data_IF_618478118210
#
_entry.id   IF_618478118210
#
_cell.length_a   1.000
_cell.length_b   1.000
_cell.length_c   1.000
_cell.angle_alpha   90.00
_cell.angle_beta   90.00
_cell.angle_gamma   90.00
#
_symmetry.space_group_name_H-M   'P 1'
#
loop_
_entity.id
_entity.type
_entity.pdbx_description
1 polymer ?
#
# COMPACT_ATOMS: atom_id res chain seq x y z
N UNK A 1 29.08 -4.52 -1.86
CA UNK A 1 27.93 -3.81 -1.90
C UNK A 1 27.36 -2.85 -1.27
N UNK A 2 27.11 -2.17 -2.54
CA UNK A 2 26.26 -0.68 -2.29
C UNK A 2 24.90 -1.00 -1.38
N UNK A 3 25.29 -0.22 0.25
CA UNK A 3 24.35 -0.53 1.47
C UNK A 3 23.36 0.73 0.77
N UNK A 4 22.29 1.14 -0.18
CA UNK A 4 21.52 1.69 0.18
C UNK A 4 20.17 1.89 1.82
N UNK A 5 19.08 2.90 1.19
CA UNK A 5 18.77 3.29 2.69
C UNK A 5 17.71 1.55 2.79
N UNK A 6 17.75 0.97 2.44
CA UNK A 6 17.32 -0.65 3.31
C UNK A 6 18.65 -0.98 4.26
N UNK A 7 20.09 -1.11 3.73
CA UNK A 7 21.25 -1.76 4.92
C UNK A 7 21.71 -0.72 6.23
N UNK A 8 20.71 0.71 5.79
CA UNK A 8 21.48 1.60 6.40
C UNK A 8 20.38 1.97 7.23
N UNK A 9 19.57 2.95 6.70
CA UNK A 9 18.96 4.33 6.99
C UNK A 9 17.77 3.24 7.60
N UNK A 10 16.87 2.35 6.98
CA UNK A 10 15.95 2.06 7.37
C UNK A 10 16.28 0.57 8.74
N UNK A 11 17.48 -0.17 8.51
CA UNK A 11 17.37 -0.78 9.62
C UNK A 11 18.30 -0.11 11.01
N UNK A 12 18.62 0.98 10.88
CA UNK A 12 19.16 1.85 12.14
C UNK A 12 17.37 2.25 12.51
N UNK A 13 16.26 2.74 11.89
CA UNK A 13 15.01 3.47 12.70
C UNK A 13 14.49 1.97 13.10
N UNK A 14 14.71 0.93 12.35
CA UNK A 14 13.76 -0.59 12.81
C UNK A 14 14.72 -1.03 14.43
N UNK A 15 15.94 -0.90 14.42
CA UNK A 15 16.38 -1.12 15.49
C UNK A 15 16.56 -0.22 16.30
N UNK A 16 16.76 0.93 16.15
CA UNK A 16 17.14 2.30 17.34
C UNK A 16 15.96 2.99 17.54
N UNK A 17 15.00 3.36 17.08
CA UNK A 17 13.88 4.36 16.70
C UNK A 17 12.77 4.08 15.61
N UNK A 18 11.97 2.83 16.35
CA UNK A 18 10.68 2.62 15.70
C UNK A 18 9.32 3.68 15.18
N UNK A 19 9.86 4.67 15.75
CA UNK A 19 8.62 5.43 15.60
C UNK A 19 8.99 6.77 14.15
N UNK A 20 10.07 6.31 14.25
CA UNK A 20 10.49 7.18 12.80
C UNK A 20 10.80 5.85 11.37
N UNK A 21 10.86 4.53 11.87
CA UNK A 21 10.53 3.59 10.90
C UNK A 21 9.11 3.85 10.42
N UNK A 22 7.93 4.13 11.71
CA UNK A 22 6.58 4.17 10.81
C UNK A 22 6.36 5.59 9.97
N UNK A 23 6.92 6.45 10.71
CA UNK A 23 7.07 8.11 9.79
C UNK A 23 7.73 7.98 8.39
N UNK A 24 8.41 6.94 8.23
CA UNK A 24 8.83 6.80 7.03
C UNK A 24 8.48 5.87 6.43
N UNK A 25 7.88 4.51 6.63
CA UNK A 25 7.15 3.84 6.11
C UNK A 25 5.84 3.53 5.91
N UNK A 26 4.84 4.57 6.82
CA UNK A 26 4.12 4.20 7.24
C UNK A 26 2.96 3.11 7.60
N UNK A 27 3.92 2.77 8.67
CA UNK A 27 3.85 0.71 8.59
C UNK A 27 4.63 0.68 10.06
N UNK A 28 4.46 0.26 11.39
CA UNK A 28 4.89 -0.68 12.15
C UNK A 28 6.15 -1.73 11.80
N UNK A 29 7.41 -2.30 12.51
CA UNK A 29 7.73 -2.83 11.96
C UNK A 29 7.22 -4.40 12.20
N UNK A 30 6.38 -4.25 13.11
CA UNK A 30 5.74 -5.83 13.34
C UNK A 30 4.82 -5.88 11.60
N UNK A 31 4.05 -4.70 12.03
CA UNK A 31 3.05 -5.24 10.89
C UNK A 31 3.95 -5.42 8.92
N UNK A 32 4.86 -4.69 9.30
CA UNK A 32 6.24 -4.95 8.12
C UNK A 32 6.48 -6.30 7.84
N UNK A 33 6.92 -7.01 9.16
CA UNK A 33 7.77 -8.11 8.95
C UNK A 33 6.20 -9.46 9.10
N UNK A 34 5.07 -8.93 9.40
CA UNK A 34 4.05 -10.23 8.93
C UNK A 34 3.93 -9.75 7.27
N UNK A 35 3.63 -8.80 6.65
CA UNK A 35 3.05 -8.11 5.85
C UNK A 35 4.43 -8.90 4.61
N UNK A 36 5.98 -8.77 4.88
CA UNK A 36 6.59 -9.44 4.48
C UNK A 36 6.94 -10.73 4.26
N UNK A 37 6.03 -11.38 5.15
CA UNK A 37 5.67 -13.39 5.29
C UNK A 37 4.96 -13.06 4.29
N UNK A 38 3.83 -12.84 4.29
CA UNK A 38 2.73 -13.25 3.48
C UNK A 38 3.35 -12.85 1.95
N UNK A 39 4.03 -11.59 1.48
CA UNK A 39 3.99 -11.38 0.06
C UNK A 39 5.56 -12.19 -0.14
N UNK A 40 6.34 -12.82 0.67
CA UNK A 40 7.77 -13.10 0.30
C UNK A 40 7.89 -14.31 -0.46
N UNK A 41 7.44 -15.31 -0.54
CA UNK A 41 6.92 -16.02 -1.93
C UNK A 41 6.69 -15.90 -3.05
N UNK A 42 5.98 -14.39 -3.10
CA UNK A 42 5.22 -14.05 -4.44
C UNK A 42 6.54 -12.91 -5.36
N UNK A 43 7.43 -12.54 -4.60
CA UNK A 43 7.90 -11.03 -4.71
C UNK A 43 9.60 -11.56 -4.60
N UNK A 44 9.88 -13.02 -4.25
CA UNK A 44 11.15 -13.11 -4.12
C UNK A 44 11.28 -13.33 -4.99
N UNK A 45 13.01 -13.23 -5.81
CA UNK A 45 13.41 -13.60 -7.02
C UNK A 45 14.66 -14.88 -7.01
N UNK A 46 14.74 -15.69 -7.54
CA UNK A 46 15.47 -16.30 -7.97
C UNK A 46 16.79 -16.14 -8.38
N UNK A 47 17.91 -16.65 -7.85
CA UNK A 47 19.44 -16.38 -7.64
C UNK A 47 19.48 -17.09 -8.91
N UNK A 48 20.31 -16.40 -10.03
CA UNK A 48 20.25 -16.38 -11.48
C UNK A 48 22.34 -16.40 -11.56
N UNK A 49 22.27 -15.27 -12.32
CA UNK A 49 23.57 -14.29 -12.44
C UNK A 49 23.87 -14.06 -10.92
N UNK A 50 23.19 -12.96 -10.57
CA UNK A 50 23.58 -11.67 -9.90
C UNK A 50 22.73 -11.74 -8.55
N UNK A 51 23.20 -11.49 -7.48
CA UNK A 51 22.19 -11.57 -6.11
C UNK A 51 20.73 -10.88 -6.42
N UNK A 52 19.51 -11.23 -6.25
CA UNK A 52 18.38 -10.69 -6.22
C UNK A 52 18.18 -9.54 -5.33
N UNK A 53 17.64 -8.88 -5.91
CA UNK A 53 17.11 -7.61 -4.14
C UNK A 53 16.37 -8.73 -3.62
N UNK A 54 16.15 -8.02 -2.44
CA UNK A 54 16.18 -9.14 -1.57
C UNK A 54 14.23 -8.76 -1.07
N UNK A 55 13.36 -9.90 -0.67
CA UNK A 55 12.09 -9.47 -0.58
C UNK A 55 12.07 -8.13 0.29
N UNK A 56 12.39 -8.04 1.66
CA UNK A 56 12.03 -6.94 2.21
C UNK A 56 12.52 -5.47 1.65
N UNK A 57 13.94 -5.43 0.85
CA UNK A 57 14.13 -3.99 0.11
C UNK A 57 13.07 -3.50 -0.87
N UNK A 58 12.09 -5.02 -1.55
CA UNK A 58 11.49 -4.76 -2.43
C UNK A 58 10.49 -4.21 -2.32
N UNK A 59 9.81 -4.80 -0.64
CA UNK A 59 8.48 -4.46 0.07
C UNK A 59 8.80 -2.67 0.49
N UNK A 60 10.17 -2.55 0.97
CA UNK A 60 10.50 -0.93 1.43
C UNK A 60 10.57 -0.10 0.48
N UNK A 61 11.16 -0.44 -0.76
CA UNK A 61 11.05 0.83 -1.52
C UNK A 61 9.55 0.77 -2.20
N UNK A 62 8.25 -0.18 -2.37
CA UNK A 62 7.03 0.09 -2.45
C UNK A 62 6.58 0.87 -1.65
N UNK A 63 6.67 0.61 -0.13
CA UNK A 63 6.06 1.56 0.46
C UNK A 63 6.40 2.92 1.00
N UNK A 64 8.15 2.84 0.90
CA UNK A 64 8.68 4.39 0.97
C UNK A 64 8.08 5.19 -0.34
N UNK A 65 7.87 4.61 -1.80
CA UNK A 65 7.17 5.27 -2.97
C UNK A 65 5.73 5.73 -2.61
N UNK A 66 5.00 4.78 -1.95
CA UNK A 66 3.51 5.26 -1.83
C UNK A 66 3.02 5.75 -0.17
N UNK A 67 4.19 5.98 0.66
CA UNK A 67 3.83 6.79 1.87
C UNK A 67 4.36 8.09 1.25
N UNK A 68 5.59 8.44 0.49
CA UNK A 68 5.73 9.56 0.38
C UNK A 68 5.45 10.13 -0.76
N UNK A 69 4.93 9.48 -2.12
CA UNK A 69 4.62 10.04 -2.87
C UNK A 69 5.71 10.89 -3.75
N UNK A 70 6.96 10.49 -3.30
CA UNK A 70 8.73 10.71 -4.04
C UNK A 70 8.54 9.91 -5.64
N UNK A 71 9.61 11.21 -6.56
CA UNK A 71 9.40 10.41 -7.46
C UNK A 71 10.28 9.10 -8.36
N UNK A 72 10.44 8.20 -8.84
CA UNK A 72 11.47 7.06 -8.95
C UNK A 72 12.96 7.23 -9.65
N UNK A 73 13.00 8.45 -9.76
CA UNK A 73 14.59 8.84 -9.90
C UNK A 73 15.09 8.81 -8.47
N UNK A 74 14.23 9.45 -7.37
CA UNK A 74 14.81 9.72 -6.32
C UNK A 74 14.82 8.35 -5.22
N UNK A 75 14.01 7.71 -5.75
CA UNK A 75 13.94 6.46 -4.84
C UNK A 75 14.70 5.75 -5.12
N UNK A 76 15.14 5.51 -6.71
CA UNK A 76 16.36 4.96 -7.24
C UNK A 76 17.70 5.32 -6.66
N UNK A 77 17.48 6.36 -6.70
CA UNK A 77 19.22 7.45 -5.50
C UNK A 77 19.52 6.60 -4.24
N UNK A 78 18.14 7.11 -3.48
CA UNK A 78 17.96 6.36 -2.35
C UNK A 78 18.13 4.96 -1.85
N UNK A 79 17.99 4.02 -2.94
CA UNK A 79 18.19 2.72 -2.53
C UNK A 79 19.14 2.26 -3.16
N UNK A 80 19.70 2.71 -4.10
CA UNK A 80 20.59 2.65 -5.42
C UNK A 80 20.31 1.34 -6.06
N UNK A 81 19.05 1.45 -6.52
CA UNK A 81 18.39 0.45 -7.12
C UNK A 81 18.47 1.20 -8.55
N UNK A 82 18.50 0.68 -9.42
CA UNK A 82 18.43 1.01 -11.12
C UNK A 82 16.77 1.53 -10.99
N UNK A 83 16.58 2.96 -11.76
CA UNK A 83 15.11 3.13 -12.48
C UNK A 83 14.54 2.32 -13.07
N UNK A 84 14.68 1.76 -14.10
CA UNK A 84 14.14 0.58 -14.25
C UNK A 84 13.71 -1.02 -13.63
N UNK A 85 14.31 -1.14 -12.43
CA UNK A 85 13.92 -2.44 -11.37
C UNK A 85 12.84 -1.50 -10.12
N UNK A 86 13.33 -0.35 -10.32
CA UNK A 86 12.23 0.65 -8.91
C UNK A 86 11.12 1.12 -9.80
N UNK A 87 10.77 1.14 -11.02
CA UNK A 87 9.79 0.92 -11.92
C UNK A 87 8.75 -0.38 -12.03
N UNK A 88 9.36 -1.40 -11.74
CA UNK A 88 8.81 -2.70 -11.85
C UNK A 88 8.36 -3.07 -10.47
N UNK A 89 8.63 -2.25 -8.92
CA UNK A 89 8.40 -2.94 -7.64
C UNK A 89 7.77 -2.01 -7.35
N UNK A 90 7.60 -0.37 -7.35
CA UNK A 90 6.95 0.45 -7.07
C UNK A 90 5.48 0.32 -8.32
N UNK A 91 4.20 0.69 -8.21
CA UNK A 91 3.36 1.37 -9.16
C UNK A 91 3.62 2.60 -9.76
N UNK A 92 3.61 3.45 -10.61
CA UNK A 92 3.49 4.51 -11.10
C UNK A 92 2.23 5.59 -10.33
N UNK A 93 2.52 6.42 -9.67
CA UNK A 93 1.11 7.36 -9.10
C UNK A 93 0.32 6.97 -10.10
N UNK A 94 -0.84 7.33 -9.85
CA UNK A 94 -1.86 6.37 -10.72
C UNK A 94 -2.81 7.65 -10.98
N UNK A 95 -2.44 8.64 -11.90
CA UNK A 95 -3.43 9.71 -12.01
C UNK A 95 -3.11 9.69 -13.70
N UNK A 96 -2.66 8.59 -14.13
CA UNK A 96 -3.30 8.48 -15.63
C UNK A 96 -2.69 7.34 -16.34
N UNK A 97 -4.26 6.27 -16.75
CA UNK A 97 -3.93 4.87 -17.27
C UNK A 97 -3.03 4.07 -17.49
N UNK A 98 -3.90 2.72 -16.61
CA UNK A 98 -3.68 1.66 -16.40
C UNK A 98 -2.98 1.23 -18.48
N UNK A 99 -1.87 1.08 -18.28
CA UNK A 99 -1.38 -0.06 -19.49
C UNK A 99 0.43 -0.23 -18.70
N UNK A 100 0.57 -1.12 -19.55
CA UNK A 100 2.07 -1.79 -19.37
C UNK A 100 2.51 -2.41 -21.07
N UNK A 101 2.99 -1.86 -22.01
CA UNK A 101 3.38 -2.46 -22.90
C UNK A 101 4.02 -3.72 -22.94
N UNK A 102 4.30 -4.52 -21.90
CA UNK A 102 5.19 -5.63 -22.18
C UNK A 102 4.12 -7.14 -21.16
N UNK A 103 2.79 -6.71 -20.82
CA UNK A 103 2.55 -7.81 -20.63
C UNK A 103 2.87 -9.02 -19.30
N UNK A 104 3.17 -8.06 -18.48
CA UNK A 104 3.36 -8.82 -16.74
C UNK A 104 2.52 -9.00 -15.98
N UNK A 105 2.87 -10.03 -15.06
CA UNK A 105 1.56 -9.89 -14.10
C UNK A 105 1.96 -9.48 -12.82
N UNK A 106 1.04 -8.28 -12.25
CA UNK A 106 0.76 -7.30 -11.50
C UNK A 106 0.61 -7.88 -10.02
N UNK A 107 1.02 -8.35 -9.17
CA UNK A 107 0.03 -8.13 -7.89
C UNK A 107 -0.52 -6.80 -7.21
N UNK A 108 -1.04 -6.84 -7.36
CA UNK A 108 -2.50 -5.47 -6.97
C UNK A 108 -2.27 -5.56 -5.45
N UNK A 109 -1.97 -4.58 -4.30
CA UNK A 109 -2.01 -4.34 -3.17
C UNK A 109 -3.02 -3.56 -3.02
N UNK A 110 -4.08 -3.79 -2.62
CA UNK A 110 -5.08 -3.44 -1.82
C UNK A 110 -4.88 -2.28 -0.24
N UNK A 111 -4.83 -1.22 0.50
CA UNK A 111 -4.70 -1.36 1.61
C UNK A 111 -5.75 0.03 2.04
N UNK A 112 -5.77 0.20 3.33
CA UNK A 112 -6.78 1.19 4.07
C UNK A 112 -5.20 2.05 4.38
N UNK A 113 -5.91 3.06 4.99
CA UNK A 113 -5.13 3.62 6.14
C UNK A 113 -6.17 4.82 6.73
N UNK A 114 -5.06 4.90 8.05
CA UNK A 114 -6.10 6.01 8.84
C UNK A 114 -5.81 7.47 8.56
N UNK A 115 -6.29 8.08 9.32
CA UNK A 115 -6.20 9.62 9.31
C UNK A 115 -4.65 10.26 9.24
N UNK A 116 -3.66 9.49 9.61
CA UNK A 116 -2.35 9.58 10.05
C UNK A 116 -1.73 8.99 8.98
N UNK A 117 -2.25 8.18 7.84
CA UNK A 117 -1.26 7.65 6.63
C UNK A 117 -1.08 6.99 7.08
N UNK A 118 -1.46 5.73 8.02
CA UNK A 118 -0.41 4.61 8.36
C UNK A 118 -1.33 3.26 7.89
N UNK A 119 -0.93 2.48 7.20
CA UNK A 119 -1.53 1.47 6.53
C UNK A 119 -1.89 0.54 7.98
N UNK A 120 -3.60 0.70 8.15
CA UNK A 120 -4.20 -0.25 8.90
C UNK A 120 -4.58 -1.49 8.02
N UNK A 121 -5.37 -1.76 7.04
CA UNK A 121 -5.63 -2.99 6.49
C UNK A 121 -4.97 -3.08 4.98
N UNK A 122 -4.71 -4.51 4.70
CA UNK A 122 -3.81 -4.63 2.96
C UNK A 122 -4.32 -5.83 2.70
N UNK A 123 -4.75 -6.07 1.81
CA UNK A 123 -5.92 -6.99 0.95
C UNK A 123 -4.12 -7.51 -0.27
N UNK A 124 -3.84 -8.26 -0.52
CA UNK A 124 -3.16 -8.99 -1.59
C UNK A 124 -3.14 -10.27 -2.19
N UNK A 125 -3.11 -9.65 -4.01
CA UNK A 125 -3.53 -11.10 -4.98
C UNK A 125 -3.78 -11.02 -5.77
N UNK A 126 -4.76 -9.86 -6.05
CA UNK A 126 -5.51 -9.64 -6.68
C UNK A 126 -4.89 -9.08 -8.76
N UNK A 127 -4.68 -9.98 -9.99
CA UNK A 127 -4.13 -9.63 -10.75
C UNK A 127 -4.47 -8.53 -11.14
N UNK A 128 -3.67 -7.69 -12.18
CA UNK A 128 -3.51 -6.41 -12.20
C UNK A 128 -4.08 -6.22 -13.79
N UNK A 129 -4.75 -7.06 -14.22
CA UNK A 129 -6.14 -6.97 -15.74
C UNK A 129 -7.03 -6.52 -15.27
N UNK A 130 -7.72 -6.28 -13.70
CA UNK A 130 -8.96 -5.86 -13.41
C UNK A 130 -9.19 -4.37 -13.33
N UNK A 131 -10.25 -4.30 -12.88
CA UNK A 131 -10.42 -2.61 -12.97
C UNK A 131 -10.43 -2.99 -11.24
N UNK A 132 -10.29 -1.68 -10.60
CA UNK A 132 -9.87 -1.48 -9.01
C UNK A 132 -11.33 -1.66 -8.29
N UNK A 133 -12.21 -1.23 -8.90
CA UNK A 133 -13.55 -1.54 -8.51
C UNK A 133 -13.71 -3.25 -8.27
N UNK A 134 -13.24 -3.94 -9.12
CA UNK A 134 -13.60 -5.35 -9.14
C UNK A 134 -12.64 -6.38 -8.37
N UNK A 135 -11.39 -5.77 -8.46
CA UNK A 135 -10.64 -6.45 -7.07
C UNK A 135 -11.05 -6.15 -5.86
N UNK A 136 -11.65 -4.78 -5.76
CA UNK A 136 -12.05 -4.51 -4.18
C UNK A 136 -13.12 -5.29 -3.95
N UNK A 137 -14.31 -5.28 -4.47
CA UNK A 137 -15.34 -6.69 -4.67
C UNK A 137 -14.73 -8.26 -4.59
N UNK A 138 -13.78 -8.19 -5.01
CA UNK A 138 -13.79 -10.22 -4.63
C UNK A 138 -12.48 -10.00 -3.45
N UNK A 139 -11.72 -9.07 -3.38
CA UNK A 139 -10.98 -9.11 -2.06
C UNK A 139 -11.20 -9.12 -0.85
N UNK A 140 -10.83 -10.30 0.08
CA UNK A 140 -11.50 -10.32 1.31
C UNK A 140 -11.77 -9.13 1.97
N UNK A 141 -11.17 -7.48 2.01
CA UNK A 141 -11.81 -6.52 2.46
C UNK A 141 -12.87 -6.18 1.80
N UNK A 142 -13.00 -6.11 0.90
CA UNK A 142 -14.29 -6.13 0.18
C UNK A 142 -15.42 -6.86 0.72
N UNK A 143 -15.32 -8.08 0.82
CA UNK A 143 -16.42 -8.99 1.19
C UNK A 143 -16.64 -9.06 2.66
N UNK A 144 -15.80 -8.56 3.80
CA UNK A 144 -15.78 -8.58 4.62
C UNK A 144 -16.46 -6.96 5.12
N UNK A 145 -15.97 -6.20 4.16
CA UNK A 145 -17.08 -4.47 4.60
C UNK A 145 -18.01 -5.04 4.29
N UNK A 146 -18.92 -5.75 3.21
CA UNK A 146 -19.85 -6.02 2.62
C UNK A 146 -21.12 -6.64 3.61
N UNK A 147 -19.80 -7.80 4.26
CA UNK A 147 -20.81 -8.96 5.50
C UNK A 147 -20.80 -8.26 7.05
N UNK A 148 -19.80 -6.90 6.86
CA UNK A 148 -20.23 -6.02 8.28
C UNK A 148 -19.32 -6.54 9.45
N UNK A 149 -17.88 -7.72 8.68
CA UNK A 149 -16.80 -8.54 9.21
C UNK A 149 -15.61 -7.88 9.73
N UNK A 150 -15.56 -6.56 9.32
CA UNK A 150 -14.65 -5.75 9.37
C UNK A 150 -14.05 -5.18 11.08
N UNK A 151 -14.79 -5.29 11.88
CA UNK A 151 -14.83 -5.08 13.29
C UNK A 151 -14.70 -3.36 13.33
N UNK A 152 -14.97 -2.41 12.28
CA UNK A 152 -15.40 -1.08 12.28
C UNK A 152 -15.80 -0.75 14.00
N UNK A 153 -15.35 0.44 14.08
CA UNK A 153 -15.89 1.15 15.49
C UNK A 153 -16.94 1.28 15.69
N UNK A 154 -18.28 1.35 16.40
CA UNK A 154 -19.19 1.58 16.85
C UNK A 154 -19.84 3.27 16.03
N UNK A 155 -21.03 3.48 15.91
CA UNK A 155 -21.31 5.18 15.41
C UNK A 155 -20.96 5.54 16.28
N UNK A 156 -19.95 6.68 16.22
CA UNK A 156 -20.04 8.27 17.24
C UNK A 156 -20.85 9.47 16.96
N UNK A 157 -21.13 10.01 17.47
CA UNK A 157 -21.81 11.66 17.32
C UNK A 157 -20.29 12.58 17.14
N UNK A 158 -20.06 13.48 16.46
CA UNK A 158 -19.39 14.03 15.87
C UNK A 158 -19.47 15.39 16.35
N UNK A 159 -20.54 15.83 16.99
CA UNK A 159 -20.65 16.88 18.14
C UNK A 159 -22.11 16.91 19.04
N UNK A 160 -21.65 17.50 20.24
CA UNK A 160 -22.50 17.22 21.44
C UNK A 160 -24.21 17.25 20.84
N UNK A 161 -24.82 16.24 21.21
CA UNK A 161 -26.11 16.19 21.09
C UNK A 161 -26.24 15.71 19.61
N UNK A 162 -25.29 15.34 18.41
CA UNK A 162 -25.40 15.18 17.14
C UNK A 162 -26.03 13.54 16.84
N UNK A 163 -26.21 14.06 15.46
CA UNK A 163 -26.75 12.05 14.47
C UNK A 163 -25.17 11.52 15.27
N UNK A 164 -25.61 9.81 15.67
CA UNK A 164 -24.41 8.71 15.38
C UNK A 164 -24.26 8.94 14.31
N UNK A 165 -23.32 9.02 13.46
CA UNK A 165 -22.37 8.61 12.32
C UNK A 165 -21.40 7.47 12.54
N UNK A 166 -21.40 6.60 11.30
CA UNK A 166 -21.04 5.33 11.04
C UNK A 166 -19.59 5.73 10.37
N UNK A 167 -18.58 4.93 10.97
CA UNK A 167 -17.32 5.09 9.97
C UNK A 167 -17.55 4.48 9.00
N UNK A 168 -16.96 5.15 7.80
CA UNK A 168 -16.82 4.84 6.29
C UNK A 168 -15.30 4.89 6.12
N UNK A 169 -14.99 4.09 4.56
CA UNK A 169 -13.86 4.19 3.90
C UNK A 169 -14.04 5.03 3.27
N UNK A 170 -13.07 6.19 2.73
CA UNK A 170 -13.09 6.78 1.94
C UNK A 170 -12.16 6.41 0.49
N UNK A 171 -12.99 6.64 -0.27
CA UNK A 171 -12.39 5.76 -1.87
C UNK A 171 -12.51 7.01 -2.93
N UNK A 172 -11.24 6.48 -3.74
CA UNK A 172 -11.23 7.32 -5.52
C UNK A 172 -12.54 7.31 -6.08
N UNK A 173 -13.10 7.81 -7.34
CA UNK A 173 -13.58 7.88 -7.83
C UNK A 173 -13.88 6.40 -8.58
N UNK A 174 -13.01 6.03 -8.81
CA UNK A 174 -12.69 4.09 -8.87
C UNK A 174 -13.73 3.23 -8.26
N UNK A 175 -14.02 3.61 -7.35
CA UNK A 175 -14.54 2.75 -6.12
C UNK A 175 -16.10 2.69 -6.35
N UNK A 176 -17.50 1.99 -6.69
CA UNK A 176 -18.32 1.98 -6.67
C UNK A 176 -19.34 1.98 -4.81
N UNK A 177 -19.76 2.94 -4.79
CA UNK A 177 -20.82 3.16 -3.63
C UNK A 177 -21.28 1.66 -3.67
N UNK A 178 -20.30 1.01 -2.33
CA UNK A 178 -21.30 0.04 -1.84
C UNK A 178 -22.69 -0.10 -1.56
N UNK A 179 -23.31 -1.57 -1.43
CA UNK A 179 -25.25 -1.04 -1.08
C UNK A 179 -25.44 -0.56 0.78
N UNK A 180 -24.15 -0.99 1.24
CA UNK A 180 -24.48 -0.63 3.18
C UNK A 180 -23.32 0.74 3.08
N UNK A 181 -23.31 1.94 2.20
CA UNK A 181 -22.70 2.55 2.35
C UNK A 181 -21.06 3.03 2.99
N UNK A 182 -20.34 1.99 2.88
CA UNK A 182 -18.93 1.50 4.14
C UNK A 182 -18.18 2.24 3.04
N UNK A 183 -18.15 2.31 1.75
CA UNK A 183 -17.46 3.45 0.85
C UNK A 183 -17.72 4.01 0.18
N UNK A 184 -17.00 5.41 0.46
CA UNK A 184 -17.78 6.75 0.15
C UNK A 184 -17.31 6.91 -1.09
N UNK A 185 -17.12 7.48 -2.02
CA UNK A 185 -16.28 7.22 -3.30
C UNK A 185 -16.68 9.64 -3.16
N UNK A 186 -15.03 9.66 -2.68
CA UNK A 186 -15.04 11.36 -3.21
C UNK A 186 -13.85 11.62 -4.44
N UNK A 187 -14.46 12.71 -5.11
CA UNK A 187 -13.31 13.55 -6.09
C UNK A 187 -12.58 14.39 -5.26
N UNK A 188 -11.57 13.46 -4.05
CA UNK A 188 -10.15 14.09 -3.64
C UNK A 188 -9.23 14.80 -4.61
N UNK A 189 -8.75 16.08 -4.68
CA UNK A 189 -7.33 16.21 -5.18
C UNK A 189 -6.34 15.58 -5.12
N UNK A 190 -5.25 15.82 -5.71
CA UNK A 190 -4.18 14.87 -5.69
C UNK A 190 -2.93 14.66 -4.39
N UNK A 191 -3.44 14.07 -3.59
CA UNK A 191 -3.44 13.84 -2.21
C UNK A 191 -3.68 12.42 -2.04
N UNK A 192 -2.89 11.30 -1.93
CA UNK A 192 -3.05 9.96 -1.67
C UNK A 192 -3.85 9.09 -1.63
N UNK A 193 -3.56 8.24 -2.71
CA UNK A 193 -3.84 7.04 -3.39
C UNK A 193 -3.56 5.90 -2.03
N UNK A 194 -4.73 5.45 -1.79
CA UNK A 194 -5.25 4.13 -1.01
C UNK A 194 -6.44 3.48 -1.44
N UNK A 195 -6.04 2.89 -2.59
CA UNK A 195 -7.05 1.37 -2.67
C UNK A 195 -6.28 0.10 -2.20
#
# INVERSE_FOLDING_TARGET
MLQGASNNLINKMENSDPDKFVEYLRMDPPTFNELLNLIKPKIEKQHVVRTPIPASTRLQICLRYLASGDTMPSISFAFRVGLNTVSKIAPPNSSSSFYNYKGTHRIVLLAVADANCCFTIVDIGAEGRRSDCGIFQESELGRRLEDNDLDLPEPKSIVENGPKLPYVIVGDGAFALTYNNSVKSYRIGPLLYLV
#
